data_IF_161250464671
#
_entry.id   IF_161250464671
#
_cell.length_a   1.000
_cell.length_b   1.000
_cell.length_c   1.000
_cell.angle_alpha   90.00
_cell.angle_beta   90.00
_cell.angle_gamma   90.00
#
_symmetry.space_group_name_H-M   'P 1'
#
loop_
_entity.id
_entity.type
_entity.pdbx_description
1 polymer ?
#
# COMPACT_ATOMS: atom_id res chain seq x y z
N UNK A 1 -42.05 -36.81 7.23
CA UNK A 1 -40.28 -36.45 8.00
C UNK A 1 -39.21 -35.93 6.97
N UNK A 2 -39.63 -35.99 6.28
CA UNK A 2 -38.67 -35.32 5.10
C UNK A 2 -38.69 -33.64 5.39
N UNK A 3 -40.14 -32.89 5.76
CA UNK A 3 -39.68 -31.52 6.03
C UNK A 3 -38.98 -31.22 7.24
N UNK A 4 -38.94 -31.98 8.41
CA UNK A 4 -38.54 -31.99 9.55
C UNK A 4 -37.27 -32.22 9.62
N UNK A 5 -36.46 -33.30 8.89
CA UNK A 5 -35.08 -33.91 8.28
C UNK A 5 -34.23 -32.61 7.93
N UNK A 6 -35.47 -31.78 6.39
CA UNK A 6 -34.67 -30.46 6.09
C UNK A 6 -34.73 -29.24 7.05
N UNK A 7 -35.70 -28.80 7.58
CA UNK A 7 -35.12 -27.57 8.88
C UNK A 7 -34.47 -27.95 9.52
N UNK A 8 -34.33 -29.20 10.23
CA UNK A 8 -33.20 -30.24 11.17
C UNK A 8 -31.45 -29.53 10.25
N UNK A 9 -31.53 -30.34 9.20
CA UNK A 9 -30.02 -29.71 8.49
C UNK A 9 -29.86 -28.44 8.22
N UNK A 10 -31.18 -27.46 8.03
CA UNK A 10 -30.89 -26.02 7.51
C UNK A 10 -30.56 -25.11 8.80
N UNK A 11 -30.87 -25.55 10.23
CA UNK A 11 -30.69 -25.13 11.37
C UNK A 11 -29.07 -25.34 11.96
N UNK A 12 -28.97 -26.72 11.80
CA UNK A 12 -27.78 -27.65 12.10
C UNK A 12 -26.56 -26.68 11.06
N UNK A 13 -26.64 -26.55 9.44
CA UNK A 13 -25.79 -25.65 8.76
C UNK A 13 -25.39 -23.92 8.98
N UNK A 14 -26.71 -23.32 10.02
CA UNK A 14 -26.17 -21.62 10.46
C UNK A 14 -25.58 -21.89 11.75
N UNK A 15 -25.79 -22.94 12.23
CA UNK A 15 -24.99 -23.11 13.63
C UNK A 15 -23.52 -23.43 13.49
N UNK A 16 -23.61 -23.96 12.45
CA UNK A 16 -21.98 -24.03 11.75
C UNK A 16 -21.15 -22.64 11.38
N UNK A 17 -21.91 -22.53 10.55
CA UNK A 17 -21.61 -21.17 10.01
C UNK A 17 -21.48 -19.97 10.97
N UNK A 18 -22.09 -19.69 12.23
CA UNK A 18 -22.07 -19.39 13.46
C UNK A 18 -20.31 -19.23 13.96
N UNK A 19 -20.53 -20.90 14.55
CA UNK A 19 -19.42 -21.44 14.70
C UNK A 19 -18.13 -21.11 14.62
N UNK A 20 -18.42 -21.37 13.03
CA UNK A 20 -17.29 -20.76 12.18
C UNK A 20 -16.45 -19.74 12.13
N UNK A 21 -17.40 -18.41 12.16
CA UNK A 21 -17.31 -17.38 12.11
C UNK A 21 -16.74 -17.39 13.57
N UNK A 22 -16.89 -17.41 14.44
CA UNK A 22 -16.60 -17.36 15.96
C UNK A 22 -15.12 -18.00 16.49
N UNK A 23 -15.09 -19.33 15.49
CA UNK A 23 -13.47 -19.74 15.65
C UNK A 23 -12.22 -18.77 14.72
N UNK A 24 -12.80 -18.01 13.51
CA UNK A 24 -11.92 -17.07 13.08
C UNK A 24 -11.68 -16.40 13.57
N UNK A 25 -13.08 -15.38 13.90
CA UNK A 25 -12.43 -14.11 15.56
C UNK A 25 -11.52 -14.51 16.76
N UNK A 26 -11.69 -15.66 16.92
CA UNK A 26 -10.69 -16.18 17.60
C UNK A 26 -9.52 -16.21 17.32
N UNK A 27 -9.14 -17.06 16.40
CA UNK A 27 -7.72 -17.72 15.58
C UNK A 27 -7.03 -16.44 14.91
N UNK A 28 -7.98 -14.95 14.79
CA UNK A 28 -7.93 -13.91 14.54
C UNK A 28 -6.88 -12.61 15.62
N UNK A 29 -7.89 -12.85 16.60
CA UNK A 29 -7.80 -12.46 18.32
C UNK A 29 -6.30 -13.28 18.95
N UNK A 30 -6.35 -14.65 18.54
CA UNK A 30 -5.11 -15.42 19.39
C UNK A 30 -3.63 -14.70 18.75
N UNK A 31 -3.84 -14.53 17.30
CA UNK A 31 -2.35 -14.51 16.12
C UNK A 31 -2.31 -12.85 16.61
N UNK A 32 -3.15 -11.89 17.05
CA UNK A 32 -2.62 -10.56 17.56
C UNK A 32 -2.50 -10.37 18.51
N UNK A 33 -2.61 -11.43 19.67
CA UNK A 33 -2.49 -11.52 21.21
C UNK A 33 -1.15 -12.13 21.55
N UNK A 34 -1.01 -13.25 20.48
CA UNK A 34 0.33 -13.57 20.44
C UNK A 34 1.48 -12.82 20.50
N UNK A 35 1.24 -12.13 18.75
CA UNK A 35 2.29 -11.00 18.70
C UNK A 35 2.83 -10.32 19.79
N UNK A 36 1.71 -9.66 20.23
CA UNK A 36 1.86 -8.32 21.53
C UNK A 36 2.71 -8.86 22.89
N UNK A 37 2.49 -10.50 22.91
CA UNK A 37 2.83 -11.00 24.16
C UNK A 37 4.43 -11.73 23.88
N UNK A 38 4.75 -11.93 22.37
CA UNK A 38 5.71 -12.55 22.41
C UNK A 38 7.18 -10.97 22.28
N UNK A 39 6.37 -9.85 21.59
CA UNK A 39 7.14 -8.29 21.37
C UNK A 39 7.86 -8.51 22.55
N UNK A 40 6.86 -8.47 23.28
CA UNK A 40 6.92 -7.98 25.18
C UNK A 40 8.02 -8.94 25.67
N UNK A 41 8.36 -10.09 25.72
CA UNK A 41 8.43 -11.14 26.79
C UNK A 41 9.64 -11.73 25.69
N UNK A 42 9.64 -12.06 24.40
CA UNK A 42 10.27 -12.81 23.72
C UNK A 42 10.83 -12.22 22.26
N UNK A 43 11.25 -11.05 22.24
CA UNK A 43 11.26 -10.58 20.81
C UNK A 43 12.33 -10.74 20.24
N UNK A 44 13.53 -11.46 20.36
CA UNK A 44 13.68 -12.59 19.47
C UNK A 44 13.06 -13.94 18.78
N UNK A 45 12.07 -14.46 19.67
CA UNK A 45 11.91 -15.52 18.97
C UNK A 45 10.48 -14.58 18.19
N UNK A 46 9.76 -13.17 18.47
CA UNK A 46 9.10 -12.40 17.56
C UNK A 46 9.61 -13.01 16.39
N UNK A 47 10.68 -12.33 16.05
CA UNK A 47 11.54 -12.03 14.94
C UNK A 47 11.33 -13.52 14.01
N UNK A 48 11.92 -14.27 14.66
CA UNK A 48 12.19 -15.95 14.22
C UNK A 48 10.71 -15.94 13.59
N UNK A 49 9.40 -15.64 14.57
CA UNK A 49 8.21 -16.54 13.86
C UNK A 49 7.49 -15.69 12.96
N UNK A 50 7.73 -14.11 13.07
CA UNK A 50 7.33 -13.43 11.98
C UNK A 50 8.43 -13.33 10.93
N UNK A 51 9.00 -13.57 10.80
CA UNK A 51 10.64 -13.95 10.06
C UNK A 51 9.69 -15.05 8.97
N UNK A 52 9.96 -16.27 9.54
CA UNK A 52 9.43 -17.43 9.20
C UNK A 52 8.03 -17.19 8.39
N UNK A 53 6.94 -16.46 8.98
CA UNK A 53 5.27 -16.11 8.65
C UNK A 53 5.83 -15.53 7.26
N UNK A 54 6.59 -14.68 7.08
CA UNK A 54 7.06 -13.72 5.65
C UNK A 54 7.54 -14.23 4.80
N UNK A 55 8.41 -15.38 4.94
CA UNK A 55 9.23 -15.86 3.91
C UNK A 55 8.66 -17.34 3.95
N UNK A 56 7.69 -17.77 4.31
CA UNK A 56 7.78 -19.28 4.23
C UNK A 56 5.82 -19.59 4.00
N UNK A 57 5.23 -18.96 5.17
CA UNK A 57 3.59 -18.67 4.94
C UNK A 57 2.91 -17.77 4.14
N UNK A 58 3.34 -16.75 4.57
CA UNK A 58 2.57 -16.00 3.82
C UNK A 58 2.79 -15.58 1.85
N UNK A 59 3.91 -16.18 1.65
CA UNK A 59 3.96 -16.32 -0.14
C UNK A 59 2.60 -17.89 -0.57
N UNK A 60 2.58 -18.59 0.68
CA UNK A 60 1.83 -20.06 -0.05
C UNK A 60 0.35 -19.57 0.10
N UNK A 61 -0.08 -18.72 0.82
CA UNK A 61 -1.15 -17.94 1.08
C UNK A 61 -1.59 -16.81 0.33
N UNK A 62 -0.91 -16.36 -0.20
CA UNK A 62 -1.04 -15.29 -0.73
C UNK A 62 -1.08 -15.55 -2.40
N UNK A 63 0.30 -16.23 -3.06
CA UNK A 63 0.46 -16.38 -4.42
C UNK A 63 -1.06 -16.65 -5.14
N UNK A 64 -1.85 -18.01 -4.44
CA UNK A 64 -2.91 -18.60 -5.23
C UNK A 64 -3.63 -17.33 -5.29
N UNK A 65 -3.88 -16.26 -4.28
CA UNK A 65 -5.23 -15.31 -4.04
C UNK A 65 -5.04 -14.52 -4.92
N UNK A 66 -3.83 -13.98 -5.01
CA UNK A 66 -3.12 -13.42 -6.05
C UNK A 66 -3.06 -13.40 -7.49
N UNK A 67 -3.00 -14.93 -8.05
CA UNK A 67 -3.58 -15.67 -9.07
C UNK A 67 -4.68 -15.53 -9.68
N UNK A 68 -5.46 -15.73 -8.61
CA UNK A 68 -7.23 -15.66 -9.08
C UNK A 68 -7.52 -14.17 -9.15
N UNK A 69 -7.41 -13.26 -8.58
CA UNK A 69 -7.65 -11.40 -8.61
C UNK A 69 -6.88 -11.16 -9.98
N UNK A 70 -5.90 -11.58 -10.06
CA UNK A 70 -4.96 -11.07 -11.46
C UNK A 70 -5.89 -11.89 -12.86
N UNK A 71 -6.77 -13.01 -12.72
CA UNK A 71 -7.22 -13.08 -14.09
C UNK A 71 -8.57 -11.94 -14.26
N UNK A 72 -8.80 -11.23 -13.34
CA UNK A 72 -9.71 -10.10 -13.01
C UNK A 72 -9.05 -8.29 -14.08
N UNK A 73 -9.40 -8.14 -14.80
CA UNK A 73 -9.01 -6.95 -15.65
C UNK A 73 -8.80 -5.82 -14.81
N UNK A 74 -9.74 -5.64 -14.01
CA UNK A 74 -10.26 -4.55 -12.94
C UNK A 74 -9.63 -4.14 -12.08
N UNK A 75 -10.10 -3.59 -10.90
CA UNK A 75 -9.73 -3.70 -9.30
C UNK A 75 -10.68 -4.03 -8.57
N UNK A 76 -10.48 -4.81 -8.58
CA UNK A 76 -11.68 -6.26 -7.42
C UNK A 76 -11.42 -5.37 -5.65
N UNK A 77 -10.62 -4.78 -5.60
CA UNK A 77 -10.97 -4.19 -4.12
C UNK A 77 -11.57 -2.85 -4.38
N UNK A 78 -11.44 -2.12 -5.36
CA UNK A 78 -12.72 -0.77 -5.79
C UNK A 78 -14.33 -1.66 -5.71
N UNK A 79 -13.93 -2.92 -6.45
CA UNK A 79 -15.34 -2.73 -6.98
C UNK A 79 -16.25 -3.85 -5.47
N UNK A 80 -15.55 -3.96 -4.49
CA UNK A 80 -15.89 -4.77 -3.27
C UNK A 80 -15.92 -3.59 -2.34
N UNK A 81 -14.98 -2.45 -2.39
CA UNK A 81 -15.94 -1.38 -1.91
C UNK A 81 -17.12 -0.90 -2.17
N UNK A 82 -17.35 -0.45 -3.44
CA UNK A 82 -18.37 0.07 -3.71
C UNK A 82 -19.75 -1.19 -3.43
N UNK A 83 -19.45 -2.31 -3.61
CA UNK A 83 -20.55 -3.46 -3.36
C UNK A 83 -20.66 -2.91 -1.50
N UNK A 84 -20.06 -3.60 -0.58
CA UNK A 84 -19.84 -3.16 0.66
C UNK A 84 -20.47 -1.44 0.90
N UNK A 85 -20.44 -0.18 -0.03
CA UNK A 85 -21.23 0.98 0.99
C UNK A 85 -22.84 0.95 0.00
N UNK A 86 -22.64 0.34 -1.11
CA UNK A 86 -24.21 -0.55 -1.64
C UNK A 86 -25.44 -1.02 -0.40
N UNK A 87 -24.39 -2.44 0.39
CA UNK A 87 -25.34 -2.80 0.99
C UNK A 87 -25.59 -2.34 2.47
N UNK A 88 -24.93 -1.15 2.61
CA UNK A 88 -25.51 -0.46 4.00
C UNK A 88 -26.65 -0.03 3.94
N UNK A 89 -26.93 0.57 3.04
CA UNK A 89 -28.68 1.32 2.78
C UNK A 89 -29.46 0.65 2.56
N UNK A 90 -29.00 -0.44 1.47
CA UNK A 90 -29.47 -1.65 0.93
C UNK A 90 -30.41 -2.23 2.46
N UNK A 91 -29.36 -3.00 3.26
CA UNK A 91 -29.63 -3.70 4.46
C UNK A 91 -31.15 -2.44 5.57
N UNK A 92 -30.36 -1.56 5.19
CA UNK A 92 -31.45 -0.44 6.17
C UNK A 92 -33.28 -0.72 5.25
N UNK A 93 -32.82 -0.39 4.12
CA UNK A 93 -34.25 -0.27 3.47
C UNK A 93 -35.00 -1.23 3.38
N UNK A 94 -34.42 -3.03 3.46
CA UNK A 94 -34.77 -4.13 3.41
C UNK A 94 -35.22 -4.39 5.38
N UNK A 95 -34.74 -3.81 6.27
CA UNK A 95 -35.02 -3.65 7.64
C UNK A 95 -36.38 -2.82 7.81
N UNK A 96 -36.47 -1.33 6.85
CA UNK A 96 -37.62 -0.80 6.96
C UNK A 96 -38.69 -1.36 6.48
N UNK A 97 -38.59 -1.81 5.10
CA UNK A 97 -40.12 -2.30 4.68
C UNK A 97 -40.14 -4.09 5.04
N UNK A 98 -39.72 -4.81 5.81
CA UNK A 98 -39.59 -5.47 6.67
C UNK A 98 -40.72 -5.26 7.85
N UNK A 99 -39.93 -4.29 8.53
CA UNK A 99 -40.92 -3.96 9.58
C UNK A 99 -41.84 -3.09 9.28
N UNK A 100 -42.62 -2.63 8.16
CA UNK A 100 -43.83 -2.00 7.51
C UNK A 100 -44.64 -3.20 7.53
N UNK A 101 -44.01 -4.22 6.60
CA UNK A 101 -45.22 -5.24 5.24
C UNK A 101 -44.91 -6.32 6.36
N UNK A 102 -44.23 -6.28 7.32
CA UNK A 102 -44.47 -7.65 7.98
C UNK A 102 -44.72 -7.57 9.42
N UNK A 103 -45.63 -6.46 10.07
CA UNK A 103 -45.71 -5.69 11.34
C UNK A 103 -45.86 -6.41 12.44
N UNK A 104 -46.60 -7.74 11.84
CA UNK A 104 -47.53 -8.44 12.58
C UNK A 104 -46.35 -9.91 13.14
N UNK A 105 -45.59 -9.72 12.49
CA UNK A 105 -44.86 -11.44 11.99
C UNK A 105 -43.61 -11.06 12.11
N UNK A 106 -43.26 -11.82 13.55
CA UNK A 106 -42.27 -11.43 14.68
C UNK A 106 -40.61 -11.99 14.40
N UNK A 107 -41.26 -13.54 13.49
CA UNK A 107 -40.30 -14.20 12.74
C UNK A 107 -40.06 -14.05 11.18
N UNK A 108 -40.68 -13.52 10.89
CA UNK A 108 -40.20 -12.84 9.40
C UNK A 108 -39.04 -12.00 9.63
N UNK A 109 -39.39 -11.04 10.46
CA UNK A 109 -38.60 -9.70 11.24
C UNK A 109 -37.13 -10.63 11.59
N UNK A 110 -37.04 -11.61 12.53
CA UNK A 110 -36.08 -12.27 13.09
C UNK A 110 -35.08 -12.76 12.25
N UNK A 111 -35.78 -13.27 11.08
CA UNK A 111 -35.33 -14.33 9.79
C UNK A 111 -34.10 -13.07 9.07
N UNK A 112 -35.05 -11.94 8.51
CA UNK A 112 -34.26 -10.96 8.24
C UNK A 112 -33.03 -10.57 8.29
N UNK A 113 -33.63 -10.25 10.00
CA UNK A 113 -32.30 -9.49 10.89
C UNK A 113 -31.14 -10.78 11.11
N UNK A 114 -31.54 -11.87 11.12
CA UNK A 114 -30.12 -12.99 11.39
C UNK A 114 -29.71 -12.90 9.95
N UNK A 115 -30.41 -13.02 9.17
CA UNK A 115 -29.77 -12.91 7.70
C UNK A 115 -28.72 -11.74 7.13
N UNK A 116 -29.14 -10.61 7.80
CA UNK A 116 -28.30 -9.71 7.28
C UNK A 116 -26.95 -9.52 8.53
N UNK A 117 -27.50 -9.71 9.37
CA UNK A 117 -26.31 -9.87 10.46
C UNK A 117 -25.40 -10.65 10.27
N UNK A 118 -25.38 -12.42 10.21
CA UNK A 118 -24.57 -13.31 9.25
C UNK A 118 -24.03 -12.94 8.02
N UNK A 119 -25.00 -12.45 7.21
CA UNK A 119 -23.70 -11.87 5.64
C UNK A 119 -22.63 -10.15 6.81
N UNK A 120 -23.16 -9.24 7.71
CA UNK A 120 -22.22 -8.55 8.19
C UNK A 120 -21.14 -9.01 8.99
N UNK A 121 -21.28 -10.17 9.17
CA UNK A 121 -20.54 -10.89 10.17
C UNK A 121 -19.45 -11.50 9.63
N UNK A 122 -19.87 -12.23 7.92
CA UNK A 122 -18.80 -12.99 6.99
C UNK A 122 -17.99 -11.76 7.01
N UNK A 123 -18.71 -10.37 6.03
CA UNK A 123 -17.91 -9.45 5.64
C UNK A 123 -16.96 -8.94 7.21
N UNK A 124 -17.18 -8.72 8.24
CA UNK A 124 -16.04 -8.65 9.79
C UNK A 124 -14.94 -9.41 9.26
N UNK A 125 -15.33 -10.78 9.53
CA UNK A 125 -14.58 -11.91 9.57
C UNK A 125 -13.33 -12.31 8.34
N UNK A 126 -13.71 -11.98 7.10
CA UNK A 126 -13.36 -11.60 5.74
C UNK A 126 -12.10 -10.74 6.12
N UNK A 127 -12.71 -9.39 6.13
CA UNK A 127 -11.69 -8.12 6.53
C UNK A 127 -10.67 -8.37 7.81
N UNK A 128 -11.18 -9.11 9.09
CA UNK A 128 -10.39 -8.86 9.89
C UNK A 128 -9.16 -10.10 9.84
N UNK A 129 -9.66 -11.17 8.88
CA UNK A 129 -8.75 -12.52 8.71
C UNK A 129 -7.58 -11.61 7.74
N UNK A 130 -8.21 -10.78 6.78
CA UNK A 130 -7.31 -10.70 5.86
C UNK A 130 -6.52 -9.40 5.78
N UNK A 131 -6.87 -8.70 6.60
CA UNK A 131 -6.00 -7.28 7.76
C UNK A 131 -5.23 -8.13 8.59
N UNK A 132 -5.60 -9.18 9.51
CA UNK A 132 -4.33 -9.70 10.38
C UNK A 132 -3.26 -10.41 9.84
N UNK A 133 -3.90 -11.56 9.19
CA UNK A 133 -2.40 -12.17 7.86
C UNK A 133 -2.00 -11.24 6.72
N UNK A 134 -2.49 -10.65 6.30
CA UNK A 134 -2.34 -10.22 4.80
C UNK A 134 -1.20 -8.62 4.97
N UNK A 135 -1.70 -7.91 6.35
CA UNK A 135 -1.25 -6.65 6.49
C UNK A 135 -0.31 -7.11 8.25
N UNK A 136 -1.70 -6.68 9.35
CA UNK A 136 -1.08 -6.52 10.34
C UNK A 136 0.04 -7.69 10.77
N UNK A 137 0.33 -8.91 10.81
CA UNK A 137 1.64 -10.00 10.96
C UNK A 137 2.91 -9.34 10.56
N UNK A 138 2.23 -9.06 9.19
CA UNK A 138 3.67 -8.57 8.62
C UNK A 138 4.33 -7.09 8.73
N UNK A 139 3.53 -5.84 9.70
CA UNK A 139 3.80 -5.00 10.18
C UNK A 139 5.15 -5.62 10.80
N UNK A 140 5.40 -6.62 11.50
CA UNK A 140 6.11 -7.49 12.81
C UNK A 140 7.19 -8.42 12.28
N UNK A 141 7.07 -8.71 11.04
CA UNK A 141 8.20 -9.32 10.32
C UNK A 141 9.40 -8.51 10.52
N UNK A 142 10.46 -9.19 10.51
CA UNK A 142 12.13 -8.33 10.19
C UNK A 142 11.86 -7.19 9.40
N UNK A 143 12.57 -6.29 9.51
CA UNK A 143 12.38 -5.12 8.63
C UNK A 143 13.35 -5.19 6.79
N UNK A 144 13.49 -5.14 6.14
CA UNK A 144 14.46 -4.85 5.31
C UNK A 144 15.67 -4.99 5.67
N UNK A 145 16.33 -3.98 6.23
CA UNK A 145 17.76 -3.44 6.72
C UNK A 145 17.88 -4.69 7.67
N UNK A 146 17.48 -5.12 8.37
CA UNK A 146 17.52 -6.54 8.96
C UNK A 146 17.79 -7.80 8.23
N UNK A 147 16.63 -8.22 7.61
CA UNK A 147 16.59 -9.26 6.02
C UNK A 147 18.21 -9.65 5.33
N UNK A 148 18.12 -8.26 4.89
CA UNK A 148 19.64 -8.23 3.78
C UNK A 148 21.05 -7.38 4.24
N UNK A 149 21.06 -7.10 5.71
CA UNK A 149 22.12 -6.67 6.48
C UNK A 149 22.87 -5.33 6.20
N UNK A 150 21.41 -4.58 5.96
CA UNK A 150 21.90 -2.85 6.17
C UNK A 150 22.10 -2.48 7.13
N UNK A 151 22.99 -1.73 7.43
CA UNK A 151 24.07 -1.02 8.69
C UNK A 151 23.13 -0.35 9.56
N UNK A 152 22.26 0.36 9.17
CA UNK A 152 20.82 0.82 10.08
C UNK A 152 21.58 2.59 10.61
N UNK A 153 23.09 2.71 10.00
CA UNK A 153 24.11 3.74 10.75
C UNK A 153 23.53 5.30 10.96
N UNK A 154 24.10 6.19 11.79
CA UNK A 154 23.46 7.61 11.70
C UNK A 154 24.27 8.12 10.92
N UNK A 155 23.74 8.34 9.86
CA UNK A 155 24.77 9.63 9.02
C UNK A 155 24.68 11.13 9.45
N UNK A 156 25.50 11.08 8.89
CA UNK A 156 26.13 13.18 9.01
C UNK A 156 25.39 13.87 7.99
N UNK A 157 25.24 15.09 7.75
CA UNK A 157 24.59 16.03 7.39
C UNK A 157 25.93 16.01 6.10
N UNK A 158 26.94 15.73 6.19
CA UNK A 158 28.18 16.04 4.97
C UNK A 158 27.40 14.74 3.97
N UNK A 159 27.70 13.34 4.79
CA UNK A 159 27.35 11.92 3.83
C UNK A 159 25.88 12.35 3.28
N UNK A 160 24.41 12.79 3.92
CA UNK A 160 23.33 12.83 3.44
C UNK A 160 23.73 14.07 2.16
N UNK A 161 24.24 15.23 2.09
CA UNK A 161 24.82 16.40 0.82
C UNK A 161 25.35 15.48 -0.05
N UNK A 162 26.30 14.34 0.38
CA UNK A 162 26.70 13.60 -1.07
C UNK A 162 25.95 12.64 -1.67
N UNK A 163 24.26 11.89 -1.25
CA UNK A 163 23.55 11.24 -1.52
C UNK A 163 23.01 12.08 -2.40
N UNK A 164 22.47 13.60 -1.86
CA UNK A 164 21.77 14.37 -2.23
C UNK A 164 22.51 14.99 -3.67
N UNK A 165 23.70 14.97 -3.57
CA UNK A 165 24.71 15.42 -5.21
C UNK A 165 24.53 14.30 -6.22
N UNK A 166 24.67 13.02 -5.46
CA UNK A 166 24.96 12.04 -6.40
C UNK A 166 23.40 12.02 -6.92
N UNK A 167 22.25 11.98 -6.57
CA UNK A 167 20.98 11.90 -6.78
C UNK A 167 20.43 12.88 -7.82
N UNK A 168 20.98 14.05 -7.50
CA UNK A 168 20.87 15.00 -8.58
C UNK A 168 21.64 14.95 -9.55
N UNK A 169 22.38 14.02 -9.25
CA UNK A 169 23.84 14.42 -10.90
C UNK A 169 22.39 13.23 -11.99
N UNK A 170 22.68 11.79 -10.96
CA UNK A 170 21.75 11.20 -11.71
C UNK A 170 20.26 11.33 -12.36
N UNK A 171 19.29 11.98 -11.81
CA UNK A 171 18.16 12.79 -12.01
C UNK A 171 18.31 13.34 -13.56
N UNK A 172 19.34 14.80 -12.79
CA UNK A 172 19.30 15.63 -14.31
C UNK A 172 20.07 14.77 -15.43
N UNK A 173 21.00 13.68 -15.58
CA UNK A 173 21.26 13.23 -16.80
C UNK A 173 20.00 12.03 -17.27
N UNK A 174 19.25 11.94 -16.84
CA UNK A 174 17.46 11.37 -16.82
C UNK A 174 17.09 12.15 -17.50
N UNK A 175 17.00 13.22 -16.58
CA UNK A 175 15.82 14.09 -17.81
C UNK A 175 16.68 14.48 -18.85
N UNK A 176 17.32 14.46 -19.65
CA UNK A 176 17.54 14.51 -20.66
C UNK A 176 17.25 13.09 -21.56
N UNK A 177 16.98 12.25 -21.35
CA UNK A 177 17.06 11.23 -22.04
C UNK A 177 15.87 10.82 -22.17
N UNK A 178 14.35 11.27 -21.12
CA UNK A 178 13.34 10.84 -21.19
C UNK A 178 12.40 11.54 -21.82
N UNK A 179 11.33 11.07 -22.76
CA UNK A 179 10.29 12.10 -23.72
C UNK A 179 10.28 13.50 -23.10
N UNK A 180 9.61 14.47 -23.56
CA UNK A 180 8.64 15.16 -22.88
C UNK A 180 8.06 15.84 -24.14
N UNK A 181 6.89 16.55 -23.39
CA UNK A 181 5.85 16.94 -24.24
C UNK A 181 6.06 18.30 -24.52
N UNK A 182 5.16 19.15 -25.30
CA UNK A 182 5.44 20.55 -26.27
C UNK A 182 5.45 21.45 -25.03
N UNK A 183 4.86 21.36 -23.06
CA UNK A 183 5.03 22.13 -22.29
C UNK A 183 6.71 21.46 -21.74
N UNK A 184 7.71 20.48 -22.04
CA UNK A 184 8.61 20.06 -20.99
C UNK A 184 8.26 18.99 -20.61
N UNK A 185 6.98 18.81 -20.30
CA UNK A 185 6.90 17.38 -19.22
C UNK A 185 6.90 16.63 -19.28
N UNK A 186 7.44 15.52 -18.48
CA UNK A 186 7.59 14.08 -18.41
C UNK A 186 6.54 13.48 -19.32
N UNK A 187 6.80 12.43 -19.94
CA UNK A 187 5.94 11.76 -20.57
C UNK A 187 6.12 10.01 -20.66
N UNK A 188 5.18 9.70 -19.99
CA UNK A 188 5.98 8.13 -20.13
C UNK A 188 5.61 7.27 -21.15
N UNK A 189 6.49 6.51 -21.60
CA UNK A 189 6.72 5.76 -22.65
C UNK A 189 6.63 4.22 -22.66
N UNK A 190 7.25 3.42 -21.33
CA UNK A 190 7.52 2.56 -20.76
C UNK A 190 6.05 1.66 -21.09
N UNK A 191 6.36 0.49 -20.94
CA UNK A 191 4.88 -0.48 -20.80
C UNK A 191 4.82 -0.74 -19.11
N UNK A 192 3.84 0.12 -18.52
CA UNK A 192 4.04 0.19 -16.64
C UNK A 192 3.93 -0.86 -16.00
N UNK A 193 2.79 -2.00 -16.79
CA UNK A 193 2.68 -3.33 -15.82
C UNK A 193 4.11 -3.82 -16.47
N UNK A 194 4.21 -4.23 -17.19
CA UNK A 194 5.14 -5.24 -17.27
C UNK A 194 6.32 -4.80 -17.39
N UNK A 195 7.04 -3.42 -17.50
CA UNK A 195 8.24 -3.33 -16.67
C UNK A 195 9.01 -3.21 -15.09
N UNK A 196 7.28 -2.74 -14.61
CA UNK A 196 7.46 -2.87 -13.15
C UNK A 196 7.75 -4.40 -12.50
N UNK A 197 6.62 -5.13 -12.93
CA UNK A 197 6.80 -6.40 -13.02
C UNK A 197 8.58 -7.34 -13.14
N UNK A 198 8.87 -6.96 -14.55
CA UNK A 198 10.29 -7.09 -14.39
C UNK A 198 11.03 -6.76 -13.63
N UNK A 199 11.39 -4.96 -13.42
CA UNK A 199 12.25 -4.54 -12.63
C UNK A 199 12.13 -5.48 -11.05
N UNK A 200 10.90 -5.22 -10.65
CA UNK A 200 11.10 -6.32 -9.15
C UNK A 200 11.83 -7.60 -9.42
N UNK A 201 11.04 -8.43 -10.71
CA UNK A 201 11.17 -9.62 -10.64
C UNK A 201 13.38 -9.58 -10.26
N UNK A 202 13.94 -8.81 -10.76
CA UNK A 202 15.56 -8.98 -11.15
C UNK A 202 15.55 -8.80 -9.73
N UNK A 203 15.39 -8.09 -8.63
CA UNK A 203 15.91 -7.54 -7.51
C UNK A 203 16.35 -9.53 -6.92
N UNK A 204 15.66 -10.14 -7.59
CA UNK A 204 15.38 -11.40 -6.80
C UNK A 204 16.75 -12.13 -6.47
N UNK A 205 17.46 -11.87 -7.34
CA UNK A 205 19.00 -12.40 -6.95
C UNK A 205 19.83 -12.00 -5.89
N UNK A 206 19.89 -10.68 -5.73
CA UNK A 206 20.15 -10.27 -4.49
C UNK A 206 18.85 -9.88 -2.56
N UNK A 207 18.05 -9.72 -3.16
CA UNK A 207 16.53 -9.58 -2.45
C UNK A 207 15.77 -10.71 -2.43
N UNK A 208 15.62 -12.04 -2.06
CA UNK A 208 15.25 -13.39 -2.32
C UNK A 208 13.56 -13.24 -1.95
N UNK A 209 13.05 -13.04 -1.01
CA UNK A 209 11.87 -12.27 -0.80
C UNK A 209 11.00 -11.79 -2.10
N UNK A 210 11.60 -11.01 -2.84
CA UNK A 210 11.12 -9.95 -3.71
C UNK A 210 11.20 -11.06 -5.03
N UNK A 211 11.07 -12.16 -4.90
CA UNK A 211 10.90 -13.24 -6.08
C UNK A 211 9.64 -13.90 -6.21
N UNK A 212 9.17 -14.82 -7.06
CA UNK A 212 7.91 -15.29 -7.00
C UNK A 212 6.76 -14.62 -8.05
N UNK A 213 5.63 -14.68 -7.93
CA UNK A 213 4.55 -14.78 -8.82
C UNK A 213 4.35 -12.64 -8.22
N UNK A 214 4.07 -12.25 -9.47
CA UNK A 214 3.47 -10.58 -9.28
C UNK A 214 2.12 -10.80 -9.77
N UNK A 215 1.40 -9.91 -9.46
CA UNK A 215 -0.10 -9.66 -9.97
C UNK A 215 0.26 -8.39 -11.17
N UNK A 216 -0.83 -8.08 -12.15
CA UNK A 216 -0.67 -7.14 -12.85
C UNK A 216 -1.15 -5.86 -11.83
N UNK A 217 -0.83 -4.97 -11.85
CA UNK A 217 -0.62 -3.75 -11.59
C UNK A 217 -2.83 -3.34 -11.94
N UNK A 218 -2.90 -3.06 -10.94
CA UNK A 218 -4.80 -2.40 -11.13
C UNK A 218 -5.23 -0.68 -11.77
N UNK A 219 -5.85 -0.22 -12.55
CA UNK A 219 -5.92 0.80 -12.59
C UNK A 219 -7.03 1.25 -11.79
N UNK A 220 -7.25 1.99 -10.72
CA UNK A 220 -8.24 2.33 -10.04
C UNK A 220 -9.77 3.35 -10.88
N UNK A 221 -10.78 2.83 -11.43
CA UNK A 221 -11.49 3.84 -11.73
C UNK A 221 -11.77 4.90 -11.44
N UNK A 222 -12.01 5.16 -10.03
CA UNK A 222 -12.44 6.53 -9.30
C UNK A 222 -10.79 7.20 -9.23
N UNK A 223 -9.72 7.01 -9.82
CA UNK A 223 -8.91 8.07 -9.78
C UNK A 223 -9.06 9.49 -9.22
N UNK A 224 -9.92 10.44 -9.15
CA UNK A 224 -10.28 11.53 -8.89
C UNK A 224 -10.50 11.25 -7.05
N UNK A 225 -11.01 10.73 -6.91
CA UNK A 225 -11.03 10.38 -5.30
C UNK A 225 -10.00 9.93 -4.69
N UNK A 226 -9.35 9.01 -5.45
CA UNK A 226 -7.50 8.75 -4.96
C UNK A 226 -6.85 10.13 -4.60
N UNK A 227 -6.84 10.47 -5.75
CA UNK A 227 -6.41 12.54 -5.42
C UNK A 227 -6.77 13.49 -4.69
N UNK A 228 -7.90 13.34 -4.34
CA UNK A 228 -8.36 13.76 -3.29
C UNK A 228 -7.92 13.70 -2.20
N UNK A 229 -7.82 11.89 -1.81
CA UNK A 229 -7.07 11.38 -0.54
C UNK A 229 -5.37 11.95 -0.80
N UNK A 230 -4.79 12.23 -1.55
CA UNK A 230 -3.45 12.78 -2.28
C UNK A 230 -3.11 10.85 -2.00
N UNK A 231 -3.79 10.20 -2.39
CA UNK A 231 -3.49 8.55 -2.32
C UNK A 231 -2.38 8.32 -4.43
N UNK A 232 -1.60 7.60 -4.44
CA UNK A 232 -0.72 7.81 -5.59
C UNK A 232 -1.68 6.41 -6.05
N UNK A 233 -1.28 5.70 -4.94
CA UNK A 233 -1.53 4.16 -5.39
C UNK A 233 -2.07 3.47 -3.91
N UNK A 234 -2.66 2.05 -3.93
CA UNK A 234 -3.24 1.23 -2.69
C UNK A 234 -2.88 0.04 -2.87
N UNK A 235 -2.56 -0.82 -2.19
CA UNK A 235 -2.85 -2.44 -1.78
C UNK A 235 -3.34 -2.56 -0.70
N UNK A 236 -4.51 -3.32 -1.52
CA UNK A 236 -5.94 -4.31 -0.86
C UNK A 236 -5.53 -5.53 -0.34
N UNK A 237 -5.12 -5.60 1.03
CA UNK A 237 -5.13 -6.84 1.78
C UNK A 237 -5.94 -7.86 1.27
N UNK A 238 -7.12 -7.34 1.14
CA UNK A 238 -8.34 -8.56 0.91
C UNK A 238 -8.58 -9.03 -0.10
N UNK A 239 -7.67 -8.57 -1.75
CA UNK A 239 -8.09 -8.90 -2.68
C UNK A 239 -6.38 -9.27 -3.33
N UNK A 240 -5.27 -8.86 -2.66
CA UNK A 240 -3.56 -9.22 -2.84
C UNK A 240 -3.52 -8.05 -3.89
N UNK A 241 -4.59 -7.10 -4.09
CA UNK A 241 -4.52 -6.76 -5.47
C UNK A 241 -2.87 -5.42 -5.25
N UNK A 242 -1.96 -4.62 -6.27
CA UNK A 242 -1.39 -3.47 -6.32
C UNK A 242 -2.04 -2.35 -7.37
N UNK A 243 -2.86 -1.27 -6.67
CA UNK A 243 -3.62 -0.45 -7.46
C UNK A 243 -2.98 0.62 -7.69
N UNK A 244 -3.32 1.56 -8.31
CA UNK A 244 -2.65 3.16 -8.57
C UNK A 244 -3.99 3.03 -9.71
N UNK A 245 -3.50 5.06 -8.95
CA UNK A 245 -4.57 6.11 -9.30
C UNK A 245 -3.64 6.30 -10.71
N UNK A 246 -4.86 6.50 -12.17
CA UNK A 246 -4.65 6.99 -13.01
C UNK A 246 -4.73 8.34 -13.57
N UNK A 247 -5.02 8.91 -12.83
CA UNK A 247 -5.02 10.56 -12.88
C UNK A 247 -3.59 11.44 -12.01
N UNK A 248 -2.91 10.32 -11.56
CA UNK A 248 -1.28 11.42 -11.06
C UNK A 248 -0.93 11.69 -11.86
N UNK A 249 0.60 12.32 -11.71
CA UNK A 249 1.85 13.05 -12.49
C UNK A 249 2.21 11.86 -13.01
N UNK A 250 2.54 12.10 -14.60
CA UNK A 250 3.03 10.85 -15.32
C UNK A 250 4.06 10.08 -14.45
N UNK A 251 4.85 11.09 -14.14
CA UNK A 251 6.45 11.08 -13.25
C UNK A 251 6.10 10.17 -12.47
N UNK A 252 5.39 10.15 -11.02
CA UNK A 252 5.06 9.65 -10.41
C UNK A 252 4.28 7.63 -10.82
N UNK A 253 3.83 7.65 -11.61
CA UNK A 253 3.40 6.41 -12.36
C UNK A 253 4.55 4.67 -11.67
N UNK A 254 5.61 4.54 -12.67
CA UNK A 254 6.24 3.73 -12.61
C UNK A 254 6.96 3.54 -10.90
N UNK A 255 7.56 4.52 -10.56
CA UNK A 255 7.90 4.39 -8.82
C UNK A 255 6.43 4.20 -7.61
N UNK A 256 5.59 4.67 -8.39
CA UNK A 256 4.20 3.70 -7.78
C UNK A 256 3.65 2.25 -7.83
N UNK A 257 4.03 2.22 -8.74
CA UNK A 257 3.68 0.82 -9.12
C UNK A 257 4.17 -0.28 -8.71
N UNK A 258 5.42 -0.34 -8.33
CA UNK A 258 6.53 -0.76 -8.14
C UNK A 258 6.71 -0.61 -6.49
N UNK A 259 5.91 0.51 -5.82
CA UNK A 259 5.75 0.65 -4.37
C UNK A 259 4.66 -0.69 -3.84
N UNK A 260 3.31 -0.15 -4.48
CA UNK A 260 2.15 -1.34 -4.69
C UNK A 260 2.84 -2.80 -4.57
N UNK A 261 3.33 -3.18 -5.62
CA UNK A 261 3.90 -4.62 -5.98
C UNK A 261 4.53 -4.79 -4.74
N UNK A 262 5.65 -4.23 -4.32
CA UNK A 262 6.16 -4.25 -3.33
C UNK A 262 5.66 -5.22 -1.98
N UNK A 263 4.09 -4.27 -1.54
CA UNK A 263 3.25 -4.74 -0.41
C UNK A 263 2.73 -5.96 -1.22
N UNK A 264 2.88 -6.29 -2.16
CA UNK A 264 2.47 -8.04 -2.62
C UNK A 264 2.84 -9.23 -2.03
N UNK A 265 4.52 -8.49 -1.56
CA UNK A 265 5.66 -9.62 -1.07
C UNK A 265 5.80 -9.61 0.42
N UNK A 266 5.05 -8.96 1.43
CA UNK A 266 5.16 -8.74 2.20
C UNK A 266 5.39 -7.65 2.95
N UNK A 267 6.16 -6.76 2.35
CA UNK A 267 6.82 -5.57 2.67
C UNK A 267 5.91 -4.44 2.95
N UNK A 268 5.02 -4.18 4.02
CA UNK A 268 3.98 -3.65 4.28
C UNK A 268 4.10 -1.90 5.05
N UNK A 269 5.31 -1.83 5.26
CA UNK A 269 6.17 -0.67 6.06
C UNK A 269 6.25 0.04 4.69
N UNK A 270 6.00 1.32 4.76
CA UNK A 270 5.88 2.32 3.45
C UNK A 270 6.87 3.00 3.45
N UNK A 271 8.33 2.75 4.57
CA UNK A 271 9.55 2.93 4.09
C UNK A 271 10.59 1.86 3.49
N UNK A 272 10.00 0.71 3.62
CA UNK A 272 10.87 -0.50 2.81
C UNK A 272 9.96 -0.60 1.52
N UNK A 273 8.74 -0.04 1.13
CA UNK A 273 8.04 -0.03 0.09
C UNK A 273 8.71 1.08 -1.11
N UNK A 274 8.66 2.10 -0.30
CA UNK A 274 9.43 3.27 -0.84
C UNK A 274 10.61 2.83 -1.28
N UNK A 275 11.76 2.35 -0.63
CA UNK A 275 13.29 2.09 -1.08
C UNK A 275 13.09 0.91 -1.74
N UNK A 276 12.49 -0.25 -1.67
CA UNK A 276 12.18 -1.32 -3.08
C UNK A 276 11.75 -0.60 -3.95
N UNK A 277 11.38 0.36 -3.94
CA UNK A 277 10.43 1.13 -5.76
C UNK A 277 11.86 1.73 -6.06
N UNK A 278 12.18 2.37 -5.64
CA UNK A 278 13.69 2.81 -5.87
C UNK A 278 14.65 1.63 -6.66
N UNK A 279 15.19 0.79 -5.89
CA UNK A 279 16.00 -0.13 -6.04
C UNK A 279 15.68 -1.25 -7.22
N UNK A 280 14.07 -0.59 -7.31
CA UNK A 280 13.44 -1.55 -8.58
C UNK A 280 13.48 -0.36 -10.17
N UNK A 281 13.04 0.78 -9.65
CA UNK A 281 13.34 1.72 -11.13
C UNK A 281 14.79 1.73 -11.01
N UNK A 282 15.69 2.20 -10.39
CA UNK A 282 17.31 2.29 -10.15
C UNK A 282 17.95 1.29 -11.27
N UNK A 283 17.56 -0.07 -10.83
CA UNK A 283 18.11 -1.49 -12.09
C UNK A 283 17.52 -1.67 -13.22
N UNK A 284 16.49 -0.79 -13.50
CA UNK A 284 15.46 -1.19 -14.06
C UNK A 284 16.17 -0.76 -15.79
N UNK A 285 16.33 -1.85 -17.11
CA UNK A 285 16.72 -1.07 -17.90
C UNK A 285 15.91 -0.45 -18.63
N UNK A 286 14.63 0.80 -18.28
CA UNK A 286 14.24 1.30 -18.96
C UNK A 286 14.34 2.96 -18.27
N UNK A 287 14.60 4.02 -19.27
CA UNK A 287 15.06 5.27 -19.00
C UNK A 287 13.67 5.69 -17.89
N UNK A 288 12.48 5.53 -18.33
CA UNK A 288 11.97 6.02 -17.51
C UNK A 288 11.54 5.91 -16.43
N UNK A 289 11.29 4.36 -15.87
CA UNK A 289 11.92 3.69 -14.64
C UNK A 289 12.70 4.56 -13.36
N UNK A 290 14.07 4.43 -13.98
CA UNK A 290 14.88 5.29 -13.52
C UNK A 290 15.36 6.75 -13.15
N UNK A 291 14.59 7.21 -13.86
CA UNK A 291 14.33 8.76 -14.12
C UNK A 291 12.99 9.11 -12.60
N UNK A 292 11.71 7.76 -13.07
CA UNK A 292 11.16 8.02 -11.90
C UNK A 292 12.21 7.85 -10.30
N UNK A 293 12.51 6.72 -9.95
CA UNK A 293 12.80 6.70 -8.86
C UNK A 293 13.83 7.20 -8.27
N UNK A 294 14.69 7.98 -9.35
CA UNK A 294 15.92 8.63 -8.54
C UNK A 294 14.98 10.11 -8.64
N UNK A 295 14.11 10.85 -8.98
CA UNK A 295 13.72 12.13 -8.97
C UNK A 295 12.49 11.44 -7.40
N UNK A 296 12.10 10.94 -7.46
CA UNK A 296 11.10 10.41 -6.04
C UNK A 296 12.23 9.99 -5.17
N UNK A 297 13.29 9.74 -4.66
CA UNK A 297 14.21 9.52 -4.04
C UNK A 297 15.04 10.54 -3.82
N UNK A 298 15.32 11.70 -4.82
CA UNK A 298 15.93 13.01 -4.79
C UNK A 298 14.74 13.68 -3.66
N UNK A 299 13.38 13.53 -4.00
CA UNK A 299 12.50 14.85 -3.20
C UNK A 299 12.58 14.45 -1.97
N UNK A 300 12.37 13.14 -1.19
CA UNK A 300 12.72 12.78 0.04
C UNK A 300 14.06 13.56 0.74
N UNK A 301 15.16 12.82 -0.26
CA UNK A 301 16.66 13.57 0.27
C UNK A 301 16.54 14.51 0.60
N UNK A 302 16.03 15.45 -0.60
CA UNK A 302 15.98 17.35 -0.66
C UNK A 302 15.56 17.61 0.83
N UNK A 303 14.28 17.35 1.16
CA UNK A 303 13.17 16.97 2.33
C UNK A 303 13.99 16.93 3.73
N UNK A 304 15.06 15.83 3.45
CA UNK A 304 16.01 15.56 4.77
C UNK A 304 16.95 16.40 4.74
N UNK A 305 17.19 17.27 3.75
CA UNK A 305 18.47 18.19 3.82
C UNK A 305 18.25 19.65 4.49
N UNK A 306 16.94 19.83 3.92
CA UNK A 306 15.76 20.99 4.59
C UNK A 306 15.56 21.39 6.07
N UNK A 307 15.86 19.98 6.83
CA UNK A 307 15.88 19.94 7.89
C UNK A 307 17.08 19.61 8.71
N UNK A 308 18.27 19.62 7.97
CA UNK A 308 19.55 19.17 8.44
C UNK A 308 20.93 19.61 8.23
N UNK A 309 20.81 20.26 6.85
CA UNK A 309 22.02 21.06 6.50
C UNK A 309 21.91 22.31 6.45
N UNK A 310 23.08 23.56 6.44
CA UNK A 310 23.38 24.66 6.50
C UNK A 310 22.34 25.16 5.16
N UNK A 311 22.16 26.64 5.11
CA UNK A 311 21.64 27.13 4.17
C UNK A 311 22.23 27.43 2.62
N UNK A 312 23.95 27.81 3.28
CA UNK A 312 24.70 27.10 2.26
C UNK A 312 24.35 26.40 1.27
N UNK A 313 24.25 24.98 2.14
CA UNK A 313 24.61 23.64 0.96
C UNK A 313 23.29 23.38 0.66
N UNK A 314 22.12 23.74 1.15
CA UNK A 314 20.85 23.86 0.66
C UNK A 314 20.68 25.07 -0.50
N UNK A 315 21.08 25.88 -0.71
CA UNK A 315 21.07 26.36 -1.39
C UNK A 315 22.32 26.19 -3.19
N UNK A 316 23.36 25.51 -2.51
CA UNK A 316 23.91 24.79 -3.84
C UNK A 316 23.36 23.60 -4.37
N UNK A 317 23.34 22.81 -3.45
CA UNK A 317 22.18 21.68 -3.79
C UNK A 317 21.02 22.19 -4.67
N UNK A 318 20.06 23.03 -4.25
CA UNK A 318 18.85 23.45 -5.41
C UNK A 318 18.95 24.05 -6.54
N UNK A 319 20.54 24.92 -6.40
CA UNK A 319 21.16 25.35 -7.93
C UNK A 319 21.34 24.24 -8.56
N UNK A 320 21.88 23.37 -8.05
CA UNK A 320 22.19 22.01 -9.11
C UNK A 320 21.03 21.48 -9.77
N UNK A 321 19.82 21.58 -9.27
CA UNK A 321 18.87 20.41 -10.15
C UNK A 321 18.37 21.09 -11.01
N UNK A 322 18.56 20.47 -12.53
CA UNK A 322 18.24 20.84 -13.81
C UNK A 322 17.06 21.44 -13.98
N UNK A 323 16.63 22.25 -14.62
CA UNK A 323 15.47 22.95 -15.28
C UNK A 323 14.08 21.66 -15.66
N UNK A 324 15.04 20.44 -16.35
CA UNK A 324 13.57 19.37 -16.49
C UNK A 324 13.50 18.70 -15.49
N UNK A 325 14.32 18.72 -14.29
CA UNK A 325 13.91 18.07 -12.84
C UNK A 325 12.83 19.00 -11.94
N UNK A 326 13.16 20.32 -12.33
CA UNK A 326 12.37 21.46 -11.75
C UNK A 326 11.15 21.61 -12.19
N UNK A 327 10.70 21.49 -13.83
CA UNK A 327 9.54 21.15 -14.35
C UNK A 327 8.65 20.01 -13.88
N UNK A 328 9.32 19.06 -13.63
CA UNK A 328 8.33 17.87 -13.82
C UNK A 328 7.99 17.86 -11.85
N UNK A 329 8.87 18.38 -10.89
CA UNK A 329 8.34 18.86 -9.83
C UNK A 329 7.48 19.54 -9.63
N UNK A 330 7.44 21.23 -10.54
CA UNK A 330 5.92 21.79 -10.62
C UNK A 330 5.18 21.02 -11.48
N UNK A 331 5.29 20.20 -12.27
CA UNK A 331 4.09 20.08 -12.68
C UNK A 331 3.58 18.91 -11.96
N UNK A 332 4.04 18.06 -10.97
CA UNK A 332 3.19 17.64 -9.93
C UNK A 332 2.92 18.15 -9.02
N UNK A 333 3.41 19.79 -8.73
CA UNK A 333 2.65 19.87 -7.45
C UNK A 333 1.44 20.94 -8.01
N UNK A 334 1.61 21.12 -9.19
CA UNK A 334 0.74 21.42 -10.01
C UNK A 334 -0.90 21.09 -9.98
N UNK A 335 -0.79 19.58 -10.34
CA UNK A 335 -1.52 18.69 -10.64
C UNK A 335 -2.26 18.44 -9.08
N UNK A 336 -1.48 18.35 -8.01
CA UNK A 336 -2.04 17.88 -6.90
C UNK A 336 -2.62 19.47 -5.92
N UNK A 337 -2.06 20.92 -6.46
CA UNK A 337 -3.02 22.11 -5.98
C UNK A 337 -4.29 22.20 -6.94
N UNK A 338 -4.48 21.95 -8.20
CA UNK A 338 -5.35 21.53 -9.12
C UNK A 338 -6.49 20.63 -8.86
N UNK A 339 -6.38 19.62 -7.77
CA UNK A 339 -7.19 18.80 -7.02
C UNK A 339 -8.23 19.15 -6.37
N UNK A 340 -7.34 19.95 -5.74
CA UNK A 340 -7.81 20.65 -4.38
C UNK A 340 -8.52 21.76 -4.72
N UNK A 341 -8.09 22.70 -5.45
CA UNK A 341 -9.07 23.86 -5.61
C UNK A 341 -10.26 22.92 -6.88
N UNK A 342 -10.25 21.99 -7.33
CA UNK A 342 -11.53 21.29 -8.25
C UNK A 342 -12.88 20.81 -7.60
N UNK A 343 -14.04 21.12 -8.29
CA UNK A 343 -15.40 21.18 -8.15
C UNK A 343 -15.81 19.55 -8.72
N UNK A 344 -14.68 18.68 -9.49
CA UNK A 344 -15.23 17.85 -9.98
C UNK A 344 -15.63 16.73 -9.12
N UNK A 345 -15.18 16.78 -7.68
CA UNK A 345 -15.41 15.69 -6.77
C UNK A 345 -17.35 15.80 -6.17
N UNK A 346 -17.92 14.92 -5.87
CA UNK A 346 -18.44 14.86 -5.04
C UNK A 346 -18.94 15.50 -3.78
N UNK A 347 -17.45 15.44 -3.38
CA UNK A 347 -17.54 15.75 -2.17
C UNK A 347 -16.28 17.02 -2.07
N UNK A 348 -15.94 17.57 -1.06
CA UNK A 348 -14.95 18.65 -0.83
C UNK A 348 -13.44 18.24 -0.69
N UNK A 349 -12.93 18.85 -1.81
CA UNK A 349 -11.51 17.89 -1.58
C UNK A 349 -10.46 18.32 -0.26
N UNK A 350 -10.26 19.12 0.03
CA UNK A 350 -10.10 19.74 1.42
C UNK A 350 -10.52 18.61 2.69
N UNK A 351 -11.50 18.56 2.88
CA UNK A 351 -12.46 17.88 4.00
C UNK A 351 -12.19 16.60 3.16
N UNK A 352 -12.05 15.42 2.03
CA UNK A 352 -11.51 14.48 2.06
C UNK A 352 -10.19 14.26 2.21
N UNK A 353 -9.52 14.96 1.94
CA UNK A 353 -7.66 14.90 2.31
C UNK A 353 -7.62 14.76 4.07
N UNK A 354 -8.37 15.94 4.35
CA UNK A 354 -8.45 15.71 6.45
C UNK A 354 -8.36 14.62 6.67
N UNK A 355 -9.59 14.16 6.22
CA UNK A 355 -10.64 12.29 6.62
C UNK A 355 -9.31 11.57 6.40
N UNK A 356 -9.00 11.63 5.05
CA UNK A 356 -7.78 10.29 4.83
C UNK A 356 -6.63 10.69 5.42
N UNK A 357 -6.09 11.70 5.89
CA UNK A 357 -5.06 12.33 6.64
C UNK A 357 -5.15 11.73 8.00
N UNK A 358 -6.46 11.94 8.83
CA UNK A 358 -6.60 11.55 10.14
C UNK A 358 -6.70 9.74 10.00
N UNK A 359 -7.10 9.03 9.14
CA UNK A 359 -7.51 7.81 9.16
C UNK A 359 -6.09 6.96 8.54
N UNK A 360 -5.14 7.49 8.09
CA UNK A 360 -4.04 6.94 7.62
C UNK A 360 -3.20 7.24 8.81
N UNK A 361 -2.90 8.27 9.54
CA UNK A 361 -2.52 8.70 10.82
C UNK A 361 -2.62 7.46 11.80
N UNK A 362 -4.33 7.09 11.65
CA UNK A 362 -4.92 5.95 13.22
C UNK A 362 -4.04 4.94 12.32
N UNK A 363 -4.37 4.50 11.16
CA UNK A 363 -3.78 3.18 10.70
C UNK A 363 -2.67 2.78 11.18
N UNK A 364 -1.79 3.45 10.68
CA UNK A 364 0.04 3.37 11.04
C UNK A 364 0.07 3.32 12.73
N UNK A 365 -0.37 3.86 13.60
CA UNK A 365 -0.30 3.86 15.00
C UNK A 365 -1.06 2.63 15.65
N UNK A 366 -2.47 2.12 15.07
CA UNK A 366 -2.24 0.75 15.13
C UNK A 366 -1.70 -0.43 14.59
N UNK A 367 -1.40 -0.35 13.90
CA UNK A 367 -0.19 -1.16 13.02
C UNK A 367 1.69 -0.90 13.74
N UNK A 368 1.41 0.01 14.81
CA UNK A 368 2.71 -0.28 15.34
C UNK A 368 3.58 0.71 15.13
N UNK A 369 3.65 1.80 14.12
CA UNK A 369 4.00 2.78 13.47
C UNK A 369 4.11 4.17 14.52
N UNK A 370 4.56 3.84 15.86
CA UNK A 370 4.88 4.66 16.72
C UNK A 370 4.63 6.41 15.96
N UNK A 371 5.28 6.54 15.26
CA UNK A 371 6.07 8.19 14.78
C UNK A 371 5.03 8.10 13.13
N UNK A 372 4.12 7.28 13.24
CA UNK A 372 2.82 7.83 11.79
C UNK A 372 3.53 8.07 10.86
N UNK A 373 3.08 9.37 10.40
CA UNK A 373 3.84 9.96 8.39
C UNK A 373 5.38 9.92 9.03
N UNK A 374 6.01 10.04 9.96
CA UNK A 374 6.96 10.62 10.00
C UNK A 374 7.95 9.34 9.74
N UNK A 375 7.28 7.90 9.71
CA UNK A 375 8.17 6.89 9.56
C UNK A 375 8.52 6.58 7.71
N UNK A 376 8.32 8.06 6.90
CA UNK A 376 8.42 8.08 5.42
C UNK A 376 9.97 8.49 5.38
N UNK A 377 10.15 9.52 6.31
CA UNK A 377 11.29 9.85 6.57
C UNK A 377 13.00 8.30 6.62
N UNK A 378 12.25 7.26 6.75
CA UNK A 378 13.37 6.16 7.34
C UNK A 378 14.05 5.98 5.54
N UNK A 379 13.33 5.74 4.92
CA UNK A 379 13.83 5.76 3.16
C UNK A 379 15.05 6.46 3.37
N UNK A 380 15.38 7.61 3.56
CA UNK A 380 16.54 8.36 3.46
C UNK A 380 17.86 7.50 4.45
N UNK A 381 17.62 6.77 5.66
CA UNK A 381 18.24 6.44 6.44
C UNK A 381 18.71 4.88 5.55
N UNK A 382 17.75 4.53 4.59
CA UNK A 382 17.78 3.20 4.04
C UNK A 382 18.69 3.09 2.50
N UNK A 383 18.83 4.52 2.04
CA UNK A 383 19.05 4.95 0.87
C UNK A 383 20.55 5.58 0.99
N UNK A 384 20.90 5.91 2.10
CA UNK A 384 22.27 6.50 2.66
C UNK A 384 23.20 5.02 3.10
N UNK A 385 22.40 3.93 3.54
CA UNK A 385 23.17 2.59 3.71
C UNK A 385 23.29 2.02 2.37
N UNK A 386 22.40 1.73 1.32
CA UNK A 386 22.39 1.42 0.24
C UNK A 386 23.67 2.40 -0.81
N UNK A 387 23.62 3.46 -0.58
CA UNK A 387 24.60 3.89 -1.69
C UNK A 387 26.13 3.78 -0.36
N UNK A 388 26.29 3.98 0.09
CA UNK A 388 27.66 4.21 1.20
C UNK A 388 28.01 2.29 0.97
N UNK A 389 27.26 1.25 0.90
CA UNK A 389 27.52 -0.16 0.78
C UNK A 389 28.04 -0.10 -0.75
N UNK A 390 27.34 0.47 -2.01
CA UNK A 390 27.50 0.21 -2.64
C UNK A 390 29.24 0.71 -3.95
N UNK A 391 29.91 1.75 -2.55
CA UNK A 391 31.03 2.31 -2.68
C UNK A 391 32.16 1.26 -2.04
N UNK A 392 31.98 0.46 -1.15
CA UNK A 392 32.86 -0.39 -0.97
C UNK A 392 33.44 -1.30 -1.63
#
# INVERSE_FOLDING_TARGET
>A
MEEHSAIRAKNDRKSMQAAIVVLLVIVCGLANLAYLFMEKYAPTLSRDVFGFYQEYVFPVLSTPFAFFTDKVPFSLGEILIIIGLCCVPLSIIIGIVTAIVKKNDSEAKKKVGKVIGLFYAWVFVYVLFTETFNCFLLYHAPTFAELYGYPQDKYTAAQLEQLADFLITRSNDLAMQVKRDENGQFVLTADLDKTAKTSLKALKKEYPLLGGYYTTPKKVKNSFFMSQQYLMGIYFPFTMEANYNTEMYALNMPDTVCHELAHTKGFIREDEANFISFLACEGSDNTDYRYSGYVRALKYVMSKCDENCSEDVKNRLYSRISDGVRADWNGNSEYWKSVQESDKGLLDSKKVAEASDKAMEASLKINGVEDGKKSYGRMVDLLLDWYFMEQE
#
